data_IF_557009095865
#
_entry.id   IF_557009095865
#
_cell.length_a   1.000
_cell.length_b   1.000
_cell.length_c   1.000
_cell.angle_alpha   90.00
_cell.angle_beta   90.00
_cell.angle_gamma   90.00
#
_symmetry.space_group_name_H-M   'P 1'
#
loop_
_entity.id
_entity.type
_entity.pdbx_description
1 polymer ?
#
# COMPACT_ATOMS: atom_id res chain seq x y z
N UNK A 1 -11.13 17.02 -24.93
CA UNK A 1 -10.40 16.11 -23.64
C UNK A 1 -9.14 15.71 -24.28
N UNK A 2 -8.37 16.91 -24.41
CA UNK A 2 -6.81 16.70 -25.15
C UNK A 2 -6.15 15.84 -24.17
N UNK A 3 -5.14 15.30 -24.47
CA UNK A 3 -4.40 14.29 -24.18
C UNK A 3 -3.73 14.87 -23.01
N UNK A 4 -3.42 16.19 -23.43
CA UNK A 4 -2.21 16.71 -22.08
C UNK A 4 -3.13 16.47 -20.56
N UNK A 5 -4.73 16.78 -20.68
CA UNK A 5 -5.26 16.57 -19.85
C UNK A 5 -5.69 15.30 -18.53
N UNK A 6 -5.65 14.46 -19.82
CA UNK A 6 -5.66 12.87 -19.13
C UNK A 6 -4.14 12.58 -18.71
N UNK A 7 -3.25 13.10 -19.22
CA UNK A 7 -1.82 12.94 -18.79
C UNK A 7 -1.34 13.71 -17.41
N UNK A 8 -1.83 14.67 -17.46
CA UNK A 8 -2.27 15.51 -16.01
C UNK A 8 -2.97 15.12 -14.76
N UNK A 9 -3.99 14.69 -15.41
CA UNK A 9 -4.85 13.90 -14.41
C UNK A 9 -4.69 12.06 -13.58
N UNK A 10 -3.59 11.61 -14.75
CA UNK A 10 -2.78 10.41 -14.30
C UNK A 10 -1.61 10.84 -13.42
N UNK A 11 -0.90 11.75 -13.58
CA UNK A 11 0.19 12.06 -12.76
C UNK A 11 -0.62 12.92 -11.38
N UNK A 12 -1.65 13.40 -11.30
CA UNK A 12 -2.13 13.54 -10.38
C UNK A 12 -2.55 12.94 -9.46
N UNK A 13 -3.12 11.62 -9.36
CA UNK A 13 -3.35 10.06 -9.18
C UNK A 13 -2.63 9.13 -8.66
N UNK A 14 -1.17 9.56 -9.39
CA UNK A 14 0.06 9.16 -8.99
C UNK A 14 0.47 9.68 -7.68
N UNK A 15 1.20 10.93 -7.66
CA UNK A 15 0.74 11.95 -6.79
C UNK A 15 0.30 11.48 -5.35
N UNK A 16 -1.17 11.29 -5.51
CA UNK A 16 -1.87 10.93 -4.49
C UNK A 16 -1.40 9.45 -4.00
N UNK A 17 -1.93 8.80 -5.06
CA UNK A 17 -1.49 7.46 -4.68
C UNK A 17 -0.35 6.58 -4.23
N UNK A 18 0.68 7.53 -4.54
CA UNK A 18 2.25 7.63 -3.48
C UNK A 18 2.03 8.37 -1.98
N UNK A 19 1.17 9.08 -1.68
CA UNK A 19 0.98 10.28 0.07
C UNK A 19 0.51 8.87 0.20
N UNK A 20 -0.91 8.22 0.00
CA UNK A 20 -1.77 7.45 0.49
C UNK A 20 -1.32 6.17 0.77
N UNK A 21 -0.04 5.74 -0.26
CA UNK A 21 1.09 4.29 0.34
C UNK A 21 2.09 4.38 1.71
N UNK A 22 2.34 5.95 1.30
CA UNK A 22 3.45 6.83 2.40
C UNK A 22 2.54 6.73 3.48
N UNK A 23 1.20 6.96 4.09
CA UNK A 23 0.40 6.95 5.33
C UNK A 23 0.10 5.62 5.82
N UNK A 24 0.05 4.68 4.73
CA UNK A 24 -0.02 3.62 4.95
C UNK A 24 0.68 2.93 5.70
N UNK A 25 2.08 2.89 5.40
CA UNK A 25 3.35 2.26 5.95
C UNK A 25 3.61 3.39 7.20
N UNK A 26 3.53 4.20 6.91
CA UNK A 26 3.36 5.03 8.80
C UNK A 26 2.08 4.60 10.09
N UNK A 27 1.09 4.46 9.49
CA UNK A 27 -0.04 3.47 9.93
C UNK A 27 0.62 2.11 10.89
N UNK A 28 1.07 1.48 9.46
CA UNK A 28 1.58 0.09 9.48
C UNK A 28 2.97 -0.33 10.52
N UNK A 29 3.79 0.93 10.60
CA UNK A 29 5.09 1.06 11.42
C UNK A 29 4.43 1.22 12.99
N UNK A 30 3.38 2.09 13.37
CA UNK A 30 3.04 2.14 14.30
C UNK A 30 1.70 1.04 15.01
N UNK A 31 1.43 -0.22 13.77
CA UNK A 31 0.98 -1.51 14.21
C UNK A 31 1.58 -2.16 15.09
N UNK A 32 0.99 -2.62 16.41
CA UNK A 32 1.74 -4.01 16.77
C UNK A 32 0.88 -5.28 16.10
N UNK A 33 1.99 -5.50 15.22
CA UNK A 33 1.76 -6.41 14.13
C UNK A 33 1.10 -7.84 14.82
N UNK A 34 -0.29 -8.56 14.94
CA UNK A 34 -0.57 -9.96 15.24
C UNK A 34 -0.11 -10.41 13.47
N UNK A 35 0.44 -10.80 12.91
CA UNK A 35 0.17 -12.05 12.16
C UNK A 35 -0.33 -13.23 11.86
N UNK A 36 -1.12 -13.55 11.07
CA UNK A 36 -1.82 -14.81 10.68
C UNK A 36 -0.88 -15.20 8.99
N UNK A 37 -0.09 -16.67 9.78
CA UNK A 37 0.78 -17.11 8.93
C UNK A 37 0.15 -17.89 7.77
N UNK A 38 0.21 -17.80 6.71
CA UNK A 38 -0.35 -18.85 5.56
C UNK A 38 1.04 -19.27 4.94
N UNK A 39 0.74 -20.54 3.95
CA UNK A 39 1.80 -21.24 3.29
C UNK A 39 2.77 -20.18 2.73
N UNK A 40 2.65 -18.75 2.15
CA UNK A 40 3.37 -18.28 1.33
C UNK A 40 3.53 -16.52 1.23
N UNK A 41 2.68 -16.47 2.36
CA UNK A 41 2.96 -15.34 2.89
C UNK A 41 1.95 -15.14 4.57
N UNK A 42 2.27 -13.89 4.97
CA UNK A 42 1.13 -13.75 6.22
C UNK A 42 0.97 -12.58 6.61
N UNK A 43 0.10 -12.13 6.79
CA UNK A 43 -1.16 -11.00 6.54
C UNK A 43 -1.25 -10.58 8.37
N UNK A 44 -0.93 -9.11 8.90
CA UNK A 44 -1.34 -8.28 10.04
C UNK A 44 -3.29 -8.80 10.25
N UNK A 45 -3.47 -9.09 11.13
CA UNK A 45 -5.26 -9.17 11.35
C UNK A 45 -5.50 -7.69 11.20
N UNK A 46 -4.27 -6.40 12.59
CA UNK A 46 -5.05 -5.00 12.30
C UNK A 46 -5.25 -3.90 11.54
N UNK A 47 -3.69 -4.67 10.59
CA UNK A 47 -3.41 -3.11 9.35
C UNK A 47 -3.53 -3.62 8.28
N UNK A 48 -3.79 -5.29 7.93
CA UNK A 48 -3.33 -5.52 6.82
C UNK A 48 -2.17 -5.94 5.63
N UNK A 49 -1.07 -5.19 7.20
CA UNK A 49 0.13 -5.77 6.07
C UNK A 49 0.13 -7.07 6.00
N UNK A 50 0.92 -7.32 4.20
CA UNK A 50 1.46 -8.54 3.97
C UNK A 50 2.30 -8.44 4.06
N UNK A 51 3.40 -10.11 4.34
CA UNK A 51 4.67 -9.70 3.93
C UNK A 51 4.76 -11.06 3.31
N UNK A 52 4.92 -11.37 1.81
CA UNK A 52 5.48 -12.72 1.31
C UNK A 52 6.75 -13.37 1.25
N UNK A 53 6.38 -14.63 1.47
CA UNK A 53 7.93 -15.57 1.46
C UNK A 53 8.12 -15.76 0.03
N UNK A 54 9.64 -14.94 -0.67
CA UNK A 54 10.01 -15.72 -1.71
C UNK A 54 11.01 -16.70 -1.26
N UNK A 55 10.25 -18.10 -1.81
CA UNK A 55 11.45 -19.24 -1.92
C UNK A 55 11.74 -18.92 -2.70
#
# INVERSE_FOLDING_TARGET
MKIQEIEEEINQMKIHLSFLENRLKENQKNCDHHFLMNLSHEKCLKCNKVNVFHY
#
